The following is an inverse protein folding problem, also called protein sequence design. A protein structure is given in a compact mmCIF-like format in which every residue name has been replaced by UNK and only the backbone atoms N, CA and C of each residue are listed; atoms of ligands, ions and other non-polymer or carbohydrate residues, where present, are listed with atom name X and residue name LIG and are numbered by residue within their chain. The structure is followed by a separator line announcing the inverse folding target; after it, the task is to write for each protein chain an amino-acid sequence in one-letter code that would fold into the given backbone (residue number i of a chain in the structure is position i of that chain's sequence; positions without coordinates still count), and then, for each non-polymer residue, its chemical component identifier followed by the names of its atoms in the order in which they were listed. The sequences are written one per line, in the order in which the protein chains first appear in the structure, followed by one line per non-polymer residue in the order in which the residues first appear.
data_IF_076089571405
#
_entry.id   IF_076089571405
#
_cell.length_a   1.000
_cell.length_b   1.000
_cell.length_c   1.000
_cell.angle_alpha   90.00
_cell.angle_beta   90.00
_cell.angle_gamma   90.00
#
_symmetry.space_group_name_H-M   'P 1'
#
loop_
_entity.id
_entity.type
_entity.pdbx_description
1 polymer ?
#
# COMPACT_ATOMS: atom_id res chain seq x y z
N UNK A 1 25.11 -47.05 -23.74
CA UNK A 1 23.70 -47.64 -23.32
C UNK A 1 22.95 -46.27 -23.97
N UNK A 2 22.16 -47.01 -25.09
CA UNK A 2 21.20 -46.19 -26.15
C UNK A 2 20.17 -45.94 -25.23
N UNK A 3 20.05 -45.17 -25.09
CA UNK A 3 18.62 -44.49 -24.63
C UNK A 3 17.62 -44.71 -26.20
N UNK A 4 16.64 -45.32 -25.96
CA UNK A 4 16.07 -45.42 -27.15
C UNK A 4 14.60 -44.36 -26.82
N UNK A 5 14.26 -42.96 -27.45
CA UNK A 5 13.13 -42.49 -27.29
C UNK A 5 12.00 -43.65 -26.92
N UNK A 6 10.69 -43.10 -26.33
CA UNK A 6 9.40 -43.81 -26.39
C UNK A 6 8.82 -43.13 -28.10
N UNK A 7 8.43 -44.05 -29.07
CA UNK A 7 8.11 -43.78 -30.12
C UNK A 7 6.28 -42.83 -30.29
N UNK A 8 6.02 -42.60 -29.01
CA UNK A 8 4.98 -41.73 -28.93
C UNK A 8 4.92 -40.33 -28.36
N UNK A 9 4.75 -38.96 -28.95
CA UNK A 9 5.14 -37.94 -28.08
C UNK A 9 3.79 -37.82 -27.21
N UNK A 10 4.43 -37.46 -25.79
CA UNK A 10 4.32 -37.41 -25.13
C UNK A 10 3.33 -35.99 -24.79
N UNK A 11 1.70 -35.88 -24.64
CA UNK A 11 1.15 -34.34 -24.83
C UNK A 11 1.55 -33.53 -23.74
N UNK A 12 1.21 -32.28 -23.75
CA UNK A 12 1.67 -31.36 -22.67
C UNK A 12 0.72 -31.59 -21.83
N UNK A 13 1.01 -31.20 -20.38
CA UNK A 13 0.19 -31.01 -19.07
C UNK A 13 -0.48 -30.11 -18.82
N UNK A 14 -2.13 -30.40 -18.40
CA UNK A 14 -2.73 -29.28 -18.56
C UNK A 14 -2.64 -28.99 -16.78
N UNK A 15 -3.44 -27.78 -17.15
CA UNK A 15 -3.44 -26.52 -15.81
C UNK A 15 -4.38 -26.13 -15.60
N UNK A 16 -5.40 -26.53 -15.32
CA UNK A 16 -6.78 -26.10 -14.84
C UNK A 16 -7.28 -24.86 -14.69
N UNK A 17 -6.02 -24.20 -13.53
CA UNK A 17 -5.92 -23.02 -12.70
C UNK A 17 -5.70 -21.66 -13.65
N UNK A 18 -5.05 -21.77 -14.52
CA UNK A 18 -4.59 -21.13 -15.82
C UNK A 18 -6.08 -20.50 -16.65
N UNK A 19 -5.75 -19.35 -16.76
CA UNK A 19 -6.91 -17.77 -17.50
C UNK A 19 -6.62 -18.25 -18.65
N UNK A 20 -7.89 -17.64 -19.56
CA UNK A 20 -7.90 -17.53 -21.17
C UNK A 20 -6.33 -17.12 -21.42
N UNK A 21 -5.47 -16.11 -20.31
CA UNK A 21 -4.46 -16.15 -20.87
C UNK A 21 -3.21 -16.62 -20.52
N UNK A 22 -3.31 -17.87 -20.17
CA UNK A 22 -2.34 -18.68 -19.02
C UNK A 22 -1.74 -17.70 -17.91
N UNK A 23 -2.41 -17.37 -16.68
CA UNK A 23 -2.27 -17.15 -15.99
C UNK A 23 -3.00 -17.51 -14.70
N UNK A 24 -1.92 -17.85 -14.58
CA UNK A 24 -2.22 -18.52 -12.60
C UNK A 24 -2.29 -17.02 -11.49
N UNK A 25 -3.49 -16.47 -10.84
CA UNK A 25 -3.17 -15.48 -10.24
C UNK A 25 -3.69 -15.92 -8.63
N UNK A 26 -2.46 -16.21 -8.10
CA UNK A 26 -2.70 -17.45 -6.63
C UNK A 26 -3.61 -16.37 -5.99
N UNK A 27 -3.78 -14.99 -5.77
CA UNK A 27 -4.55 -14.26 -4.77
C UNK A 27 -6.08 -14.41 -5.20
N UNK A 28 -6.66 -15.45 -5.90
CA UNK A 28 -7.91 -15.64 -6.27
C UNK A 28 -8.21 -17.14 -6.11
N UNK A 29 -6.77 -17.93 -5.60
CA UNK A 29 -7.22 -19.24 -5.63
C UNK A 29 -7.73 -19.69 -4.32
N UNK A 30 -8.55 -20.85 -4.80
CA UNK A 30 -9.18 -21.30 -3.15
C UNK A 30 -8.46 -22.50 -2.68
N UNK A 31 -7.50 -22.36 -3.47
CA UNK A 31 -5.95 -23.74 -2.76
C UNK A 31 -5.19 -22.69 -3.22
N UNK A 32 -3.99 -24.05 -2.48
CA UNK A 32 -2.65 -23.31 -1.75
C UNK A 32 -1.16 -23.91 -2.95
N UNK A 33 -2.24 -24.64 -3.96
CA UNK A 33 -1.01 -25.66 -4.91
C UNK A 33 -1.27 -25.19 -5.83
N UNK A 34 -0.14 -25.12 -7.23
CA UNK A 34 -0.56 -25.84 -8.73
C UNK A 34 -0.78 -26.96 -8.74
N UNK A 35 -2.18 -27.53 -9.82
CA UNK A 35 -2.44 -28.90 -10.05
C UNK A 35 -2.14 -29.10 -11.42
N UNK A 36 -1.30 -30.11 -11.50
CA UNK A 36 -0.75 -30.53 -12.67
C UNK A 36 -1.37 -31.99 -13.18
N UNK A 37 -2.22 -31.62 -14.80
CA UNK A 37 -3.29 -33.04 -14.78
C UNK A 37 -2.64 -33.33 -16.20
N UNK A 38 -2.16 -34.84 -16.08
CA UNK A 38 -1.93 -35.45 -17.50
C UNK A 38 -2.61 -36.44 -17.30
N UNK A 39 -3.47 -36.41 -18.81
CA UNK A 39 -4.65 -36.76 -19.04
C UNK A 39 -4.05 -38.08 -20.27
N UNK A 40 -5.26 -38.96 -20.03
CA UNK A 40 -4.65 -40.29 -21.23
C UNK A 40 -3.45 -40.91 -21.03
N UNK A 41 -2.71 -40.83 -19.79
CA UNK A 41 -1.64 -41.44 -19.58
C UNK A 41 -1.81 -43.08 -20.13
N UNK A 42 -1.49 -43.46 -21.35
CA UNK A 42 -1.49 -45.23 -21.31
C UNK A 42 0.25 -45.54 -21.04
N UNK A 43 0.15 -46.26 -19.97
CA UNK A 43 1.26 -47.22 -19.97
C UNK A 43 0.80 -49.02 -19.70
N UNK A 44 1.49 -49.40 -20.59
CA UNK A 44 1.31 -50.88 -20.76
C UNK A 44 2.40 -51.55 -19.76
N UNK A 45 3.00 -50.80 -18.86
CA UNK A 45 4.08 -51.21 -18.24
C UNK A 45 4.31 -50.81 -16.42
N UNK A 46 4.17 -51.65 -15.90
CA UNK A 46 4.20 -51.40 -13.98
C UNK A 46 5.67 -50.38 -13.67
N UNK A 47 5.61 -49.74 -12.69
CA UNK A 47 6.73 -48.63 -12.66
C UNK A 47 7.41 -48.20 -12.73
N UNK A 48 6.73 -47.01 -13.87
CA UNK A 48 7.24 -46.18 -14.63
C UNK A 48 7.34 -44.95 -13.20
N UNK A 49 8.31 -44.24 -13.99
CA UNK A 49 8.70 -42.90 -12.94
C UNK A 49 8.13 -41.53 -13.75
N UNK A 50 7.34 -40.83 -13.12
CA UNK A 50 6.92 -39.34 -14.05
C UNK A 50 7.78 -38.50 -12.93
N UNK A 51 8.38 -37.35 -13.29
CA UNK A 51 9.08 -36.38 -12.88
C UNK A 51 8.87 -34.87 -13.63
N UNK A 52 7.85 -34.24 -12.94
CA UNK A 52 7.27 -32.86 -13.32
C UNK A 52 8.52 -31.73 -13.50
N UNK A 53 8.96 -31.08 -14.54
CA UNK A 53 9.89 -29.90 -14.96
C UNK A 53 9.60 -28.51 -14.74
N UNK A 54 9.63 -27.83 -13.95
CA UNK A 54 9.36 -26.43 -13.88
C UNK A 54 10.61 -25.58 -14.72
N UNK A 55 10.69 -25.01 -15.18
CA UNK A 55 11.88 -24.43 -16.26
C UNK A 55 12.90 -25.45 -16.46
N UNK A 56 12.79 -26.29 -16.31
CA UNK A 56 13.83 -27.42 -16.57
C UNK A 56 13.88 -28.28 -15.48
N UNK A 57 13.92 -28.04 -13.98
CA UNK A 57 13.93 -28.40 -12.71
C UNK A 57 13.05 -29.45 -12.17
N UNK A 58 13.86 -30.66 -11.94
CA UNK A 58 12.89 -31.48 -11.51
C UNK A 58 11.96 -31.25 -10.00
N UNK A 59 10.77 -30.72 -10.10
CA UNK A 59 10.12 -29.85 -8.82
C UNK A 59 9.50 -31.59 -8.13
N UNK A 60 8.99 -32.69 -8.57
CA UNK A 60 8.16 -33.67 -7.93
C UNK A 60 8.07 -34.78 -8.99
N UNK A 61 8.08 -36.09 -8.51
CA UNK A 61 7.80 -37.37 -9.04
C UNK A 61 6.81 -38.38 -8.52
N UNK A 62 5.77 -38.55 -9.26
CA UNK A 62 5.16 -39.72 -9.19
C UNK A 62 5.65 -41.27 -9.50
N UNK A 63 4.77 -41.94 -9.05
CA UNK A 63 5.55 -43.62 -9.11
C UNK A 63 4.08 -44.09 -9.95
N UNK A 64 4.14 -44.94 -11.14
CA UNK A 64 2.50 -45.17 -11.60
C UNK A 64 2.42 -47.12 -11.21
N UNK A 65 2.15 -47.26 -10.46
CA UNK A 65 1.91 -48.70 -9.69
C UNK A 65 1.07 -49.50 -10.53
N UNK A 66 -0.38 -49.51 -11.54
CA UNK A 66 -1.13 -50.15 -12.17
C UNK A 66 -1.04 -49.53 -13.93
N UNK A 67 -0.55 -50.54 -14.54
CA UNK A 67 -1.19 -50.45 -16.08
C UNK A 67 -2.29 -50.01 -16.69
N UNK A 68 -3.26 -49.12 -16.69
CA UNK A 68 -4.55 -48.60 -17.11
C UNK A 68 -4.28 -46.96 -17.59
N UNK A 69 -4.85 -47.11 -18.51
CA UNK A 69 -5.16 -45.44 -18.80
C UNK A 69 -5.93 -44.44 -17.75
N UNK A 70 -5.44 -43.71 -17.19
CA UNK A 70 -6.01 -42.77 -16.39
C UNK A 70 -5.28 -41.27 -16.29
N UNK A 71 -6.11 -40.23 -15.51
CA UNK A 71 -5.99 -38.97 -15.27
C UNK A 71 -4.98 -39.17 -14.14
N UNK A 72 -3.19 -38.13 -14.46
CA UNK A 72 -2.79 -38.10 -13.16
C UNK A 72 -2.86 -36.54 -13.22
N UNK A 73 -2.86 -36.42 -11.60
CA UNK A 73 -3.13 -35.21 -10.69
C UNK A 73 -1.83 -35.35 -9.59
N UNK A 74 -1.14 -34.29 -10.31
CA UNK A 74 0.00 -33.84 -9.05
C UNK A 74 0.05 -32.16 -8.77
N UNK A 75 0.32 -32.06 -7.34
CA UNK A 75 -0.44 -31.02 -6.33
C UNK A 75 1.63 -30.29 -6.69
N UNK A 76 1.66 -29.08 -6.85
CA UNK A 76 2.46 -28.39 -6.30
C UNK A 76 2.84 -27.42 -5.78
N UNK A 77 2.69 -26.96 -3.96
CA UNK A 77 2.67 -25.91 -3.38
C UNK A 77 3.01 -24.64 -3.70
N UNK A 78 2.09 -23.44 -3.79
CA UNK A 78 2.52 -22.17 -4.50
C UNK A 78 3.25 -21.45 -3.69
N UNK A 79 3.74 -21.91 -1.98
CA UNK A 79 4.81 -21.52 -1.63
C UNK A 79 5.90 -21.78 -1.70
N UNK A 80 6.24 -22.96 -2.91
CA UNK A 80 7.65 -23.31 -3.35
C UNK A 80 7.68 -23.25 -4.96
N UNK A 81 6.54 -21.89 -5.29
CA UNK A 81 6.99 -21.05 -6.47
C UNK A 81 7.11 -19.56 -6.48
N UNK A 82 8.14 -19.03 -6.75
CA UNK A 82 8.26 -17.69 -6.73
C UNK A 82 6.92 -17.14 -8.19
N UNK A 83 6.91 -15.67 -8.28
CA UNK A 83 5.73 -14.99 -8.89
C UNK A 83 6.92 -15.32 -10.22
N UNK A 84 6.23 -15.46 -11.55
CA UNK A 84 7.06 -15.59 -12.93
C UNK A 84 6.55 -16.42 -13.81
N UNK A 85 7.12 -16.38 -15.37
CA UNK A 85 7.11 -17.48 -16.00
C UNK A 85 7.52 -18.51 -15.98
N UNK A 86 6.74 -19.52 -16.22
CA UNK A 86 6.99 -20.94 -16.20
C UNK A 86 7.34 -21.81 -17.30
N UNK A 87 7.52 -22.45 -17.47
CA UNK A 87 7.49 -23.84 -18.48
C UNK A 87 7.24 -25.17 -17.63
N UNK A 88 6.57 -25.48 -18.00
CA UNK A 88 5.60 -26.74 -17.40
C UNK A 88 5.84 -28.20 -18.58
N UNK A 89 6.37 -28.86 -17.64
CA UNK A 89 6.97 -30.54 -18.60
C UNK A 89 6.92 -31.79 -17.43
N UNK A 90 6.82 -32.73 -18.10
CA UNK A 90 6.96 -34.20 -17.16
C UNK A 90 7.85 -34.99 -18.30
N UNK A 91 8.92 -35.75 -17.85
CA UNK A 91 9.40 -36.47 -17.92
C UNK A 91 8.77 -38.04 -17.81
N UNK A 92 8.83 -39.13 -18.95
CA UNK A 92 8.77 -40.70 -18.31
C UNK A 92 9.55 -41.41 -18.21
N UNK A 93 9.95 -42.01 -17.30
CA UNK A 93 10.86 -42.97 -17.37
C UNK A 93 11.05 -44.30 -17.37
N UNK A 94 11.35 -44.82 -18.10
CA UNK A 94 11.62 -46.78 -18.20
C UNK A 94 12.60 -47.33 -17.84
N UNK A 95 13.13 -48.39 -16.64
CA UNK A 95 14.25 -48.54 -16.71
C UNK A 95 15.35 -48.67 -17.72
N UNK A 96 14.98 -47.90 -19.30
CA UNK A 96 16.09 -47.98 -20.43
C UNK A 96 15.75 -46.43 -21.27
N UNK A 97 14.53 -46.15 -20.79
CA UNK A 97 14.18 -44.87 -21.67
C UNK A 97 13.60 -43.72 -21.18
N UNK A 98 13.64 -42.52 -21.72
CA UNK A 98 13.14 -41.28 -20.82
C UNK A 98 12.34 -40.22 -22.40
N UNK A 99 11.35 -40.58 -22.18
CA UNK A 99 9.74 -39.72 -22.70
C UNK A 99 9.84 -38.50 -22.65
N UNK A 100 9.30 -37.36 -23.53
CA UNK A 100 9.38 -35.75 -22.91
C UNK A 100 7.96 -35.14 -23.45
N UNK A 101 7.35 -34.57 -22.52
CA UNK A 101 5.98 -33.89 -22.77
C UNK A 101 6.28 -32.72 -23.99
N UNK A 102 5.48 -31.94 -24.49
CA UNK A 102 5.38 -31.28 -24.91
C UNK A 102 5.03 -30.18 -23.57
N UNK A 103 5.55 -29.08 -23.88
CA UNK A 103 5.41 -27.55 -23.07
C UNK A 103 4.14 -27.07 -22.81
N UNK A 104 4.16 -26.68 -21.50
CA UNK A 104 2.77 -25.92 -21.00
C UNK A 104 3.07 -25.10 -20.76
N UNK A 105 2.70 -23.45 -20.68
CA UNK A 105 3.30 -21.99 -20.66
C UNK A 105 2.21 -21.35 -19.64
N UNK A 106 2.72 -21.43 -18.19
CA UNK A 106 1.97 -20.07 -17.18
C UNK A 106 2.41 -19.30 -17.13
N UNK A 107 2.41 -18.16 -16.67
CA UNK A 107 2.29 -17.08 -15.37
C UNK A 107 1.86 -17.01 -14.38
N UNK A 108 2.91 -17.42 -13.10
CA UNK A 108 2.23 -17.09 -11.71
C UNK A 108 2.35 -15.80 -11.40
N UNK A 109 1.50 -15.31 -11.06
CA UNK A 109 1.41 -14.18 -10.50
C UNK A 109 0.55 -14.19 -8.67
N UNK A 110 0.79 -12.69 -8.17
CA UNK A 110 0.30 -12.45 -6.68
C UNK A 110 0.06 -11.32 -6.74
N UNK A 111 -1.31 -10.84 -7.26
CA UNK A 111 -2.30 -9.54 -7.69
C UNK A 111 -2.19 -8.56 -6.25
N UNK A 112 -2.45 -9.65 -5.28
CA UNK A 112 -2.83 -8.42 -3.81
C UNK A 112 -0.92 -7.81 -3.96
N UNK A 113 0.35 -8.66 -4.05
CA UNK A 113 1.21 -7.70 -3.50
C UNK A 113 1.47 -6.44 -4.15
N UNK A 114 1.08 -6.70 -6.06
CA UNK A 114 1.66 -5.70 -6.72
C UNK A 114 0.40 -3.99 -6.60
N UNK A 115 -0.85 -3.75 -5.74
CA UNK A 115 -1.48 -2.85 -5.66
C UNK A 115 -1.27 -1.65 -4.47
N UNK A 116 0.04 -1.16 -4.48
CA UNK A 116 -0.25 -0.53 -3.47
C UNK A 116 -0.29 1.18 -4.22
N UNK A 117 -1.80 1.81 -3.82
CA UNK A 117 -2.45 2.95 -3.99
C UNK A 117 -1.74 4.20 -4.45
N UNK A 118 -1.16 4.89 -5.13
CA UNK A 118 -0.60 6.26 -5.11
C UNK A 118 -1.56 6.80 -5.06
N UNK A 119 -1.61 7.95 -4.41
CA UNK A 119 -2.37 9.61 -4.37
C UNK A 119 -1.58 10.66 -4.66
N UNK A 120 -1.58 11.46 -5.55
CA UNK A 120 -0.71 12.74 -5.64
C UNK A 120 -2.06 13.72 -6.07
N UNK A 121 -1.35 15.01 -4.90
CA UNK A 121 -2.11 16.10 -5.05
C UNK A 121 -1.48 17.37 -6.06
N UNK A 122 -2.03 18.26 -6.85
CA UNK A 122 -1.42 18.82 -7.71
C UNK A 122 -2.28 20.35 -7.45
N UNK A 123 -1.67 21.21 -7.07
CA UNK A 123 -2.04 22.70 -7.20
C UNK A 123 -2.99 22.93 -8.69
N UNK A 124 -3.56 23.33 -8.56
CA UNK A 124 -4.93 23.67 -9.83
C UNK A 124 -4.76 25.13 -10.08
N UNK A 125 -5.41 26.25 -9.24
CA UNK A 125 -5.71 27.24 -8.87
C UNK A 125 -5.17 27.50 -7.33
N UNK A 126 -5.22 29.46 -7.09
CA UNK A 126 -4.62 29.30 -5.98
C UNK A 126 -5.90 28.88 -5.12
N UNK A 127 -7.17 28.60 -4.79
CA UNK A 127 -7.59 27.81 -4.02
C UNK A 127 -7.85 26.54 -4.53
N UNK A 128 -7.62 25.59 -5.46
CA UNK A 128 -8.40 24.56 -5.90
C UNK A 128 -6.64 23.47 -6.18
N UNK A 129 -6.64 22.34 -5.49
CA UNK A 129 -6.43 21.18 -6.07
C UNK A 129 -7.33 19.92 -6.86
N UNK A 130 -5.84 19.26 -7.56
CA UNK A 130 -6.82 18.38 -7.84
C UNK A 130 -6.11 17.16 -7.46
N UNK A 131 -6.78 16.10 -6.85
CA UNK A 131 -6.21 14.46 -6.64
C UNK A 131 -6.49 13.79 -7.10
N UNK A 132 -5.35 13.05 -7.71
CA UNK A 132 -5.51 11.63 -8.82
C UNK A 132 -4.63 10.80 -8.12
N UNK A 133 -5.76 9.86 -7.79
CA UNK A 133 -5.97 8.56 -7.33
C UNK A 133 -5.37 7.24 -8.78
N UNK A 134 -4.25 6.57 -8.63
CA UNK A 134 -3.68 5.82 -9.71
C UNK A 134 -3.10 4.13 -8.57
N UNK A 135 -3.43 3.12 -9.92
CA UNK A 135 -2.87 1.82 -9.14
C UNK A 135 -3.86 1.29 -8.28
N UNK A 136 -5.18 1.50 -8.58
CA UNK A 136 -5.91 0.94 -7.79
C UNK A 136 -6.94 -0.69 -8.15
N UNK A 137 -7.11 -1.28 -7.59
CA UNK A 137 -7.65 -2.27 -8.24
C UNK A 137 -9.11 -2.14 -8.47
N UNK A 138 -9.72 -3.05 -9.47
CA UNK A 138 -11.24 -2.51 -10.28
C UNK A 138 -12.09 -2.74 -8.81
N UNK A 139 -11.85 -3.81 -7.68
CA UNK A 139 -12.48 -3.83 -6.49
C UNK A 139 -12.12 -3.30 -4.98
N UNK A 140 -11.19 -2.74 -5.15
CA UNK A 140 -10.86 -1.60 -3.66
C UNK A 140 -11.61 -0.37 -3.67
N UNK A 141 -12.54 -0.59 -2.56
CA UNK A 141 -12.87 0.94 -1.96
C UNK A 141 -12.03 1.60 -1.65
N UNK A 142 -11.64 2.43 -1.98
CA UNK A 142 -10.61 3.23 -1.27
C UNK A 142 -11.58 4.81 -0.94
N UNK A 143 -11.85 5.14 0.16
CA UNK A 143 -11.89 6.21 0.62
C UNK A 143 -10.74 7.10 1.17
N UNK A 144 -10.46 8.22 0.07
CA UNK A 144 -9.55 9.51 0.60
C UNK A 144 -10.34 10.27 1.59
N UNK A 145 -9.92 10.97 2.61
CA UNK A 145 -10.36 11.74 2.92
C UNK A 145 -8.91 12.77 2.91
N UNK A 146 -9.70 14.41 3.10
CA UNK A 146 -8.32 15.68 2.69
C UNK A 146 -8.82 16.27 3.83
N UNK A 147 -7.42 16.81 4.48
CA UNK A 147 -7.39 18.12 5.43
C UNK A 147 -6.56 19.04 5.28
N UNK A 148 -6.80 19.89 5.86
CA UNK A 148 -6.13 21.40 6.42
C UNK A 148 -5.27 21.03 7.14
N UNK A 149 -3.61 21.40 7.44
CA UNK A 149 -2.54 21.19 8.28
C UNK A 149 -2.75 22.29 9.39
N UNK A 150 -2.24 22.49 10.12
CA UNK A 150 -1.93 23.59 11.43
C UNK A 150 -0.85 24.13 11.12
N UNK A 151 -0.85 25.32 10.56
CA UNK A 151 0.68 25.40 10.30
C UNK A 151 1.03 26.67 11.33
N UNK A 152 1.44 26.38 12.44
CA UNK A 152 1.98 27.49 13.80
C UNK A 152 2.76 28.52 12.58
N UNK A 153 2.50 29.87 12.99
CA UNK A 153 3.32 31.35 12.47
C UNK A 153 4.71 31.15 13.17
N UNK A 154 5.71 31.57 11.77
CA UNK A 154 6.77 32.30 11.89
C UNK A 154 6.97 33.03 13.36
N UNK A 155 7.78 32.92 14.44
CA UNK A 155 8.14 33.70 15.44
C UNK A 155 6.84 33.65 16.19
N UNK A 156 6.57 32.71 16.75
CA UNK A 156 5.49 32.71 17.46
C UNK A 156 6.49 33.18 19.07
N UNK A 157 5.25 33.35 19.99
CA UNK A 157 5.54 33.57 20.79
C UNK A 157 6.16 32.69 22.28
N UNK A 158 6.92 33.04 23.15
CA UNK A 158 8.43 32.54 23.87
C UNK A 158 7.94 31.10 24.05
N UNK A 159 6.18 30.99 24.67
CA UNK A 159 5.54 29.95 24.57
C UNK A 159 3.75 29.71 24.14
N UNK A 160 4.02 28.42 23.31
CA UNK A 160 2.51 28.26 22.15
C UNK A 160 2.49 27.43 22.86
N UNK A 161 0.94 27.37 23.07
CA UNK A 161 0.32 26.06 23.51
C UNK A 161 -0.83 26.26 22.37
N UNK A 162 -1.04 24.17 22.30
CA UNK A 162 -2.22 23.87 21.50
C UNK A 162 -2.72 23.00 21.96
N UNK A 163 -3.87 22.85 22.35
CA UNK A 163 -4.67 21.94 22.63
C UNK A 163 -5.60 21.56 21.62
N UNK A 164 -5.65 20.06 20.96
CA UNK A 164 -6.37 19.25 20.42
C UNK A 164 -7.59 18.53 20.83
N UNK A 165 -8.77 18.60 20.86
CA UNK A 165 -9.83 18.03 21.17
C UNK A 165 -10.83 17.67 20.24
N UNK A 166 -11.99 16.73 20.36
CA UNK A 166 -12.79 16.20 19.72
C UNK A 166 -13.86 17.71 18.92
N UNK A 167 -13.75 17.63 18.20
CA UNK A 167 -14.98 18.50 17.51
C UNK A 167 -13.17 20.53 17.72
N UNK A 168 -12.31 20.28 17.72
CA UNK A 168 -11.51 21.08 17.61
C UNK A 168 -9.70 20.37 17.80
N UNK A 169 -9.73 19.84 16.24
CA UNK A 169 -8.34 18.74 16.08
C UNK A 169 -8.32 19.11 14.85
N UNK A 170 -7.04 18.87 14.33
CA UNK A 170 -6.32 18.87 13.30
C UNK A 170 -5.55 17.96 13.34
N UNK A 171 -5.50 16.65 12.21
CA UNK A 171 -4.36 15.37 11.72
C UNK A 171 -3.38 15.99 11.70
N UNK A 172 -3.18 17.13 11.15
CA UNK A 172 -1.10 17.70 11.46
C UNK A 172 -0.81 18.97 11.80
N UNK A 173 -0.13 18.67 12.53
CA UNK A 173 0.30 20.61 13.19
C UNK A 173 1.54 20.53 12.75
N UNK A 174 2.13 21.64 11.86
CA UNK A 174 3.53 21.90 11.21
C UNK A 174 4.24 23.19 12.52
N UNK A 175 5.20 22.82 12.66
CA UNK A 175 5.98 23.81 13.47
C UNK A 175 6.75 24.46 13.01
N UNK A 176 6.80 26.13 13.36
CA UNK A 176 7.17 26.69 12.30
C UNK A 176 9.00 26.62 11.78
N UNK A 177 9.33 27.34 10.86
CA UNK A 177 10.95 27.30 10.44
C UNK A 177 11.83 27.80 11.35
N UNK A 178 11.35 29.08 11.90
CA UNK A 178 11.66 30.16 12.50
C UNK A 178 11.22 30.20 13.91
N UNK A 179 11.99 30.87 15.07
CA UNK A 179 11.55 31.19 16.17
C UNK A 179 12.64 32.10 16.95
N UNK A 180 12.37 32.82 18.00
CA UNK A 180 13.86 33.35 19.20
C UNK A 180 14.15 32.31 19.74
N UNK A 181 15.35 32.39 20.05
CA UNK A 181 16.04 30.88 20.56
C UNK A 181 15.66 30.36 22.21
N UNK A 182 15.26 29.51 22.51
CA UNK A 182 14.66 28.90 23.76
C UNK A 182 13.02 29.34 23.61
N UNK A 183 12.91 29.46 22.44
CA UNK A 183 11.15 29.52 22.55
C UNK A 183 10.59 27.89 22.48
N UNK A 184 9.29 27.76 23.28
CA UNK A 184 8.91 26.72 23.36
C UNK A 184 7.14 26.54 22.85
N UNK A 185 6.97 25.44 21.91
CA UNK A 185 5.87 24.56 21.50
C UNK A 185 5.22 23.40 22.30
N UNK A 186 4.11 24.04 23.25
CA UNK A 186 3.43 22.70 23.83
C UNK A 186 2.45 22.08 23.18
N UNK A 187 1.89 20.97 23.06
CA UNK A 187 0.95 20.08 21.76
C UNK A 187 0.50 19.02 23.05
N UNK A 188 -0.82 19.41 23.32
CA UNK A 188 -1.55 18.26 23.73
C UNK A 188 -2.80 17.60 23.19
N UNK A 189 -3.41 16.23 23.73
CA UNK A 189 -4.41 15.90 22.77
C UNK A 189 -5.05 15.66 24.12
N UNK A 190 -6.28 15.60 23.61
CA UNK A 190 -7.54 15.03 24.58
C UNK A 190 -8.59 14.40 23.51
N UNK A 191 -8.38 14.99 22.14
CA UNK A 191 -9.07 14.35 20.98
C UNK A 191 -8.85 12.57 20.84
N UNK A 192 -9.82 11.87 20.76
CA UNK A 192 -10.26 10.31 20.33
C UNK A 192 -9.11 10.45 19.12
N UNK A 193 -8.88 10.88 18.08
CA UNK A 193 -8.40 10.99 16.96
C UNK A 193 -6.56 11.23 17.29
N UNK A 194 -5.83 10.77 16.36
CA UNK A 194 -4.46 10.77 16.35
C UNK A 194 -4.08 12.29 16.11
N UNK A 195 -2.61 13.07 16.16
CA UNK A 195 -2.36 13.55 15.41
C UNK A 195 -0.88 13.62 15.16
N UNK A 196 -0.77 14.30 14.18
CA UNK A 196 0.69 14.31 13.55
C UNK A 196 1.32 15.27 13.76
N UNK A 197 2.88 15.49 14.07
CA UNK A 197 3.61 16.55 14.72
C UNK A 197 4.35 16.87 13.45
N UNK A 198 4.80 17.70 12.87
CA UNK A 198 6.10 17.73 11.59
C UNK A 198 7.03 18.96 12.57
N UNK A 199 8.30 19.02 13.21
CA UNK A 199 9.43 19.49 13.67
C UNK A 199 9.63 20.49 12.56
N UNK A 200 9.79 20.48 11.50
CA UNK A 200 9.82 21.60 10.10
C UNK A 200 8.25 22.05 9.17
N UNK A 201 9.41 22.69 8.78
CA UNK A 201 7.72 23.48 8.09
C UNK A 201 7.39 23.37 6.91
N UNK A 202 7.95 21.60 6.70
CA UNK A 202 7.37 21.55 5.86
C UNK A 202 6.14 20.15 6.26
N UNK A 203 4.90 19.28 5.48
CA UNK A 203 4.16 18.68 6.08
C UNK A 203 5.34 17.20 6.25
N UNK A 204 5.35 16.73 7.31
CA UNK A 204 5.97 15.26 7.48
C UNK A 204 5.94 14.83 8.68
N UNK A 205 5.22 13.39 8.92
CA UNK A 205 5.34 13.52 10.43
C UNK A 205 6.34 12.52 10.67
N UNK A 206 6.59 13.61 11.82
CA UNK A 206 7.89 12.99 12.71
C UNK A 206 6.76 12.50 13.84
N UNK A 207 6.14 12.89 14.68
CA UNK A 207 5.69 12.28 15.64
C UNK A 207 4.21 12.14 15.30
N UNK A 208 4.15 10.90 16.16
CA UNK A 208 2.74 10.71 16.39
C UNK A 208 1.67 11.05 17.78
N UNK A 209 1.04 11.40 17.87
CA UNK A 209 0.32 12.51 19.06
C UNK A 209 -0.76 11.29 19.48
N UNK A 210 -1.10 10.32 20.39
CA UNK A 210 -2.29 9.95 21.29
C UNK A 210 -3.08 10.58 21.62
N UNK A 211 -3.94 10.47 22.15
CA UNK A 211 -4.86 10.88 23.61
C UNK A 211 -4.52 10.89 24.53
N UNK A 212 -4.60 12.03 25.55
CA UNK A 212 -3.90 12.23 26.51
C UNK A 212 -2.33 12.45 26.74
N UNK A 213 -1.38 12.52 25.17
CA UNK A 213 -0.02 12.70 25.03
C UNK A 213 0.04 14.32 25.43
N UNK A 214 1.40 14.35 25.57
CA UNK A 214 1.73 16.18 25.67
C UNK A 214 2.68 15.93 25.01
N UNK A 215 3.01 16.59 23.90
CA UNK A 215 4.53 16.69 23.64
C UNK A 215 4.37 18.20 23.45
N UNK A 216 6.34 18.14 24.13
CA UNK A 216 7.00 19.80 24.39
C UNK A 216 8.50 20.05 23.48
N UNK A 217 8.10 20.77 22.38
CA UNK A 217 9.18 21.32 21.68
C UNK A 217 10.18 22.75 22.16
N UNK A 218 11.26 22.86 22.20
CA UNK A 218 12.20 23.56 21.94
C UNK A 218 12.79 24.22 20.72
N UNK A 219 12.98 25.29 20.09
CA UNK A 219 13.38 25.94 19.33
C UNK A 219 15.02 26.30 19.87
N UNK A 220 16.58 25.60 19.44
CA UNK A 220 17.65 26.03 19.33
C UNK A 220 17.94 26.54 18.01
N UNK A 221 18.33 28.03 18.38
CA UNK A 221 18.78 28.57 17.03
C UNK A 221 19.90 28.27 16.62
N UNK A 222 21.23 27.78 17.15
CA UNK A 222 22.30 27.67 16.40
C UNK A 222 21.96 26.22 15.10
N UNK A 223 20.89 25.92 15.62
CA UNK A 223 21.01 24.78 14.90
C UNK A 223 19.27 24.89 13.92
N UNK A 224 19.14 26.14 13.89
CA UNK A 224 17.85 26.05 14.18
C UNK A 224 16.49 25.02 13.44
N UNK A 225 16.25 24.57 14.27
CA UNK A 225 15.68 23.14 15.12
C UNK A 225 15.06 23.12 15.94
N UNK A 226 13.65 22.49 15.58
CA UNK A 226 12.90 22.28 17.28
C UNK A 226 13.41 20.91 17.35
N UNK A 227 13.65 20.80 18.84
CA UNK A 227 14.11 19.50 19.73
C UNK A 227 13.16 19.31 20.80
N UNK A 228 12.96 18.12 20.47
CA UNK A 228 11.50 16.83 21.37
C UNK A 228 11.89 17.69 23.26
N UNK A 229 11.73 17.64 24.20
CA UNK A 229 12.24 17.94 25.66
C UNK A 229 11.28 16.61 26.14
N UNK A 230 12.09 15.58 26.31
CA UNK A 230 11.56 14.53 27.09
C UNK A 230 11.78 14.76 29.05
N UNK A 231 10.21 14.49 29.26
CA UNK A 231 10.10 14.36 30.52
C UNK A 231 8.97 15.87 30.87
N UNK A 232 7.82 15.40 31.59
CA UNK A 232 7.04 16.30 32.48
C UNK A 232 8.14 17.70 32.97
N UNK A 233 8.19 18.65 31.58
CA UNK A 233 8.49 19.74 31.73
C UNK A 233 7.49 20.94 32.42
N UNK A 234 7.21 21.45 33.31
CA UNK A 234 6.30 22.22 34.16
C UNK A 234 6.99 23.85 33.12
N UNK A 235 5.90 24.38 32.26
CA UNK A 235 6.38 25.60 31.48
C UNK A 235 4.93 26.79 31.51
N UNK A 236 5.47 27.84 32.57
CA UNK A 236 4.33 29.01 32.19
C UNK A 236 3.33 28.80 31.35
N UNK A 237 2.03 28.93 32.08
CA UNK A 237 0.91 28.73 31.54
C UNK A 237 0.06 30.15 31.20
N UNK A 238 0.44 31.22 31.94
CA UNK A 238 -0.09 32.57 31.97
C UNK A 238 1.06 33.49 31.55
N UNK A 239 0.73 34.68 31.32
CA UNK A 239 1.72 35.72 31.16
C UNK A 239 1.70 36.40 29.47
N UNK A 240 2.34 37.33 29.69
CA UNK A 240 2.33 38.08 28.47
C UNK A 240 3.23 37.67 27.44
N UNK A 241 4.12 36.65 27.39
CA UNK A 241 4.71 35.68 26.76
C UNK A 241 4.11 34.42 26.35
N UNK A 242 2.70 33.87 26.26
CA UNK A 242 2.06 33.01 26.37
C UNK A 242 0.77 32.72 25.51
N UNK A 243 1.04 32.74 24.25
CA UNK A 243 -0.15 31.95 23.30
C UNK A 243 -0.71 30.92 23.30
N UNK A 244 -2.04 31.11 23.43
CA UNK A 244 -2.90 29.93 23.05
C UNK A 244 -3.54 29.96 21.85
N UNK A 245 -3.34 29.02 21.04
CA UNK A 245 -3.76 28.77 19.59
C UNK A 245 -4.60 27.16 19.49
N UNK A 246 -5.91 27.25 18.37
CA UNK A 246 -7.18 25.89 18.30
C UNK A 246 -6.44 25.89 17.17
N UNK A 247 -6.68 24.47 16.79
CA UNK A 247 -6.10 23.71 16.06
C UNK A 247 -7.40 23.79 14.68
N UNK A 248 -8.29 24.28 15.09
CA UNK A 248 -9.49 24.63 13.81
C UNK A 248 -9.42 26.14 13.34
N UNK A 249 -9.17 26.66 12.19
CA UNK A 249 -11.18 25.81 11.04
C UNK A 249 -10.54 25.44 9.49
N UNK A 250 -10.79 24.28 8.58
CA UNK A 250 -12.17 24.35 7.99
C UNK A 250 -11.30 23.04 7.44
N UNK A 251 -12.35 22.50 7.25
CA UNK A 251 -12.60 21.11 6.97
C UNK A 251 -13.18 20.71 5.25
N UNK A 252 -13.11 20.60 4.59
CA UNK A 252 -14.06 20.05 3.35
C UNK A 252 -13.50 18.58 2.77
N UNK A 253 -13.99 17.73 3.56
CA UNK A 253 -13.96 16.47 3.19
C UNK A 253 -14.63 15.79 2.41
N UNK A 254 -13.94 15.45 1.30
CA UNK A 254 -14.41 14.88 0.01
C UNK A 254 -13.84 13.33 -0.48
N UNK A 255 -14.84 12.48 -0.47
CA UNK A 255 -14.77 10.90 -0.24
C UNK A 255 -14.61 10.80 -2.07
N UNK A 256 -13.54 10.34 -2.68
CA UNK A 256 -13.46 9.60 -3.64
C UNK A 256 -13.99 8.08 -3.04
N UNK A 257 -15.20 7.84 -4.17
CA UNK A 257 -15.51 6.10 -4.61
C UNK A 257 -15.66 6.22 -5.39
N UNK A 258 -14.38 5.01 -5.61
CA UNK A 258 -14.45 4.16 -7.56
C UNK A 258 -15.47 3.14 -7.53
N UNK A 259 -17.11 3.48 -8.27
CA UNK A 259 -17.89 2.44 -8.55
C UNK A 259 -18.96 2.43 -7.15
N UNK A 260 -19.67 3.54 -7.65
CA UNK A 260 -21.24 3.80 -7.29
C UNK A 260 -21.75 5.26 -6.95
N UNK A 261 -22.42 5.77 -7.64
CA UNK A 261 -23.15 7.17 -7.82
C UNK A 261 -24.07 7.38 -6.84
N UNK A 262 -23.37 8.32 -5.69
CA UNK A 262 -24.25 8.87 -4.92
C UNK A 262 -23.37 10.13 -4.21
N UNK A 263 -23.63 11.06 -4.65
CA UNK A 263 -23.13 12.94 -3.45
C UNK A 263 -22.04 13.40 -4.35
N UNK A 264 -21.89 14.70 -4.21
CA UNK A 264 -21.86 15.97 -5.34
C UNK A 264 -20.19 16.02 -5.08
N UNK A 265 -19.53 15.15 -5.43
CA UNK A 265 -18.60 15.48 -5.96
C UNK A 265 -18.08 14.94 -7.58
N UNK A 266 -17.86 15.58 -8.37
CA UNK A 266 -18.01 15.06 -10.07
C UNK A 266 -16.01 14.32 -10.11
N UNK A 267 -16.43 12.76 -9.71
CA UNK A 267 -14.90 12.14 -10.70
C UNK A 267 -14.96 12.33 -11.93
N UNK A 268 -14.12 12.34 -12.54
CA UNK A 268 -14.41 12.16 -14.19
C UNK A 268 -13.55 10.80 -14.38
N UNK A 269 -14.42 10.58 -15.17
CA UNK A 269 -13.72 9.11 -15.66
C UNK A 269 -12.13 8.52 -15.33
N UNK A 270 -10.68 9.35 -15.27
CA UNK A 270 -9.84 9.57 -14.99
C UNK A 270 -9.24 9.43 -13.76
N UNK A 271 -10.27 9.58 -12.53
CA UNK A 271 -10.19 9.10 -11.12
C UNK A 271 -9.65 10.22 -10.48
N UNK A 272 -10.27 11.82 -10.95
CA UNK A 272 -9.87 12.79 -10.39
C UNK A 272 -10.86 13.50 -10.17
N UNK A 273 -10.43 14.07 -8.67
CA UNK A 273 -11.24 15.04 -8.06
C UNK A 273 -10.75 16.60 -7.66
N UNK A 274 -11.66 17.50 -8.13
CA UNK A 274 -10.83 19.41 -7.95
C UNK A 274 -11.74 19.50 -6.22
N UNK A 275 -10.85 20.11 -5.92
CA UNK A 275 -10.88 20.47 -4.77
C UNK A 275 -11.19 22.18 -4.27
N UNK A 276 -11.94 22.53 -4.14
CA UNK A 276 -12.54 24.08 -3.89
C UNK A 276 -11.40 24.40 -1.88
N UNK A 277 -10.52 25.26 -1.75
CA UNK A 277 -10.34 25.70 -0.66
C UNK A 277 -11.20 26.69 -0.55
N UNK A 278 -11.95 27.14 0.40
CA UNK A 278 -12.49 28.69 0.46
C UNK A 278 -12.13 28.66 2.34
N UNK A 279 -10.81 29.58 2.25
CA UNK A 279 -10.70 30.21 3.57
C UNK A 279 -10.24 31.79 3.25
N UNK A 280 -10.73 32.63 3.79
CA UNK A 280 -10.90 34.07 3.63
C UNK A 280 -9.90 34.78 4.77
N UNK A 281 -8.95 34.31 5.27
CA UNK A 281 -8.39 34.64 6.31
C UNK A 281 -6.84 34.59 6.50
N UNK A 282 -6.18 33.98 5.45
CA UNK A 282 -5.07 33.02 5.64
C UNK A 282 -4.60 33.17 4.51
N UNK A 283 -2.76 33.36 4.44
CA UNK A 283 -2.18 33.77 3.87
C UNK A 283 -1.76 32.24 2.30
N UNK A 284 -1.88 31.62 3.05
CA UNK A 284 -1.62 30.00 2.93
C UNK A 284 -2.10 28.81 3.56
N UNK A 285 -2.27 27.99 3.30
CA UNK A 285 -2.78 26.40 3.38
C UNK A 285 -2.14 25.09 3.01
N UNK A 286 -1.69 24.32 3.78
CA UNK A 286 -1.21 22.90 3.61
C UNK A 286 -2.71 22.59 3.21
N UNK A 287 -2.73 21.93 2.14
CA UNK A 287 -3.79 20.49 2.19
C UNK A 287 -2.64 19.31 1.67
N UNK A 288 -3.52 18.57 2.13
CA UNK A 288 -3.05 17.09 2.72
C UNK A 288 -4.04 15.58 2.41
N UNK A 289 -3.55 14.78 1.91
CA UNK A 289 -4.58 13.81 1.75
C UNK A 289 -4.06 12.11 2.34
N UNK A 290 -5.06 11.66 3.28
CA UNK A 290 -4.87 10.20 3.67
C UNK A 290 -5.96 9.15 3.10
N UNK A 291 -5.74 8.13 2.76
CA UNK A 291 -6.42 6.97 2.99
C UNK A 291 -7.16 6.68 4.33
N UNK A 292 -8.70 6.32 4.35
CA UNK A 292 -9.16 6.11 5.77
C UNK A 292 -8.59 5.11 6.54
N UNK A 293 -8.20 3.82 5.52
CA UNK A 293 -7.30 2.91 6.45
C UNK A 293 -6.23 2.87 6.41
N UNK A 294 -5.55 4.19 6.81
CA UNK A 294 -3.88 4.18 6.84
C UNK A 294 -3.73 5.67 7.20
N UNK A 295 -2.64 5.43 7.98
CA UNK A 295 -2.28 6.84 8.95
C UNK A 295 -1.13 7.72 8.05
N UNK A 296 -0.53 7.00 7.00
CA UNK A 296 0.46 7.71 6.50
C UNK A 296 -0.74 8.80 5.55
N UNK A 297 0.73 10.44 5.91
CA UNK A 297 0.49 11.14 4.91
C UNK A 297 0.93 10.75 2.84
N UNK A 298 0.10 10.91 1.89
CA UNK A 298 0.18 10.49 1.02
C UNK A 298 0.93 11.24 -0.01
N UNK A 299 0.47 12.53 0.08
CA UNK A 299 0.83 13.35 -0.58
C UNK A 299 -0.12 14.96 0.39
N UNK A 300 1.11 16.27 0.05
CA UNK A 300 0.28 17.31 0.13
C UNK A 300 1.44 18.70 -0.90
N UNK A 301 0.20 19.69 -0.62
CA UNK A 301 -0.01 20.48 -1.50
C UNK A 301 -0.18 21.91 -1.08
N UNK A 302 1.02 23.39 -1.26
CA UNK A 302 0.74 24.70 -0.10
C UNK A 302 -0.04 25.22 -1.58
N UNK A 303 -1.05 26.04 -0.79
CA UNK A 303 -2.03 26.87 -1.57
C UNK A 303 -1.36 28.23 -0.77
N UNK A 304 -1.54 29.32 -1.90
CA UNK A 304 -1.13 30.55 -1.63
C UNK A 304 -2.45 31.58 -1.80
N UNK A 305 -2.69 32.06 -1.23
CA UNK A 305 -4.15 32.89 -1.61
C UNK A 305 -3.37 34.15 -2.00
#
# INVERSE_FOLDING_TARGET
MNIIEKNNPLKKPMLPQEDEHRVIDISKMENDFMLVVIEHFDTEKPKEKINILLNGVQTKFYFVENPVPFTIHITIPFSSLPDGDYTVTYTVTDVANIGYSEPAYVKIINSELTSIPILSLKKETKSSVIATLSNIQEVDNVSVTFYIAVRIPSNPELYTYINTSDGNWSPLIILPAIATDGSYIIIQSNAGYYTYISTTSKPSPDFLMHTNNKFVFKYLLNNRKWIHCSGNKELPTSGDNVKYMTPNDVITASTLMNGEQYAETSTDPRGQVLIEVIDNEIESVTVFAMLDNDIRIYDSVELNF
#
